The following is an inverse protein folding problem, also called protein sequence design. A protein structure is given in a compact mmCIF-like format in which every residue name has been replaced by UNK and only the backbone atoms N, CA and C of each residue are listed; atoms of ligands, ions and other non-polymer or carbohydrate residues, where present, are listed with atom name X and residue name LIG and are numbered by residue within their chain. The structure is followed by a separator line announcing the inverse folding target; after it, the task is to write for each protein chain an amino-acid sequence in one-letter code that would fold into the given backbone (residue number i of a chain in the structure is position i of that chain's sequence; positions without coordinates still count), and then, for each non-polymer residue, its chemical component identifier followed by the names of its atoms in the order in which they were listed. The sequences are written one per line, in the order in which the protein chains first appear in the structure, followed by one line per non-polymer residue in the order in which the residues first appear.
data_IF_498781974130
#
_entry.id   IF_498781974130
#
_cell.length_a   1.000
_cell.length_b   1.000
_cell.length_c   1.000
_cell.angle_alpha   90.00
_cell.angle_beta   90.00
_cell.angle_gamma   90.00
#
_symmetry.space_group_name_H-M   'P 1'
#
loop_
_entity.id
_entity.type
_entity.pdbx_description
1 polymer ?
#
# COMPACT_ATOMS: atom_id res chain seq x y z
N UNK A 1 1.88 16.25 -1.88
CA UNK A 1 2.22 16.72 -0.99
C UNK A 1 3.88 16.00 -0.49
N UNK A 2 4.84 16.08 -0.11
CA UNK A 2 5.78 15.10 0.69
C UNK A 2 5.07 14.53 1.87
N UNK A 3 6.16 13.56 2.22
CA UNK A 3 6.01 12.51 3.45
C UNK A 3 6.38 12.87 4.51
N UNK A 4 5.71 13.34 5.34
CA UNK A 4 6.19 14.03 6.64
C UNK A 4 6.40 12.86 7.59
N UNK A 5 7.26 12.25 8.26
CA UNK A 5 6.80 11.51 9.02
C UNK A 5 6.26 12.07 10.52
N UNK A 6 5.04 11.29 11.19
CA UNK A 6 4.78 11.47 12.35
C UNK A 6 4.53 10.75 12.83
N UNK A 7 4.56 11.06 14.77
CA UNK A 7 4.79 9.61 15.40
C UNK A 7 3.52 9.60 15.89
N UNK A 8 2.57 10.49 16.00
CA UNK A 8 1.00 9.85 16.24
C UNK A 8 0.33 9.87 14.81
N UNK A 9 0.21 9.28 13.90
CA UNK A 9 -0.49 8.65 12.22
C UNK A 9 -1.52 8.16 12.93
N UNK A 10 -2.75 8.58 13.30
CA UNK A 10 -4.19 7.84 13.69
C UNK A 10 -4.74 8.33 12.50
N UNK A 11 -5.16 7.74 11.35
CA UNK A 11 -6.39 7.97 10.76
C UNK A 11 -7.06 6.60 10.96
N UNK A 12 -8.04 6.41 11.76
CA UNK A 12 -9.00 6.02 12.39
C UNK A 12 -9.57 5.05 11.15
N UNK A 13 -9.11 3.79 10.88
CA UNK A 13 -9.79 3.31 9.36
C UNK A 13 -9.67 1.84 10.23
N UNK A 14 -10.29 1.39 11.31
CA UNK A 14 -9.86 0.41 12.10
C UNK A 14 -12.28 0.59 11.71
N UNK A 15 -12.49 1.28 11.31
CA UNK A 15 -13.77 1.67 11.19
C UNK A 15 -13.20 2.08 9.50
N UNK A 16 -15.04 1.31 8.77
CA UNK A 16 -14.74 2.31 7.45
C UNK A 16 -15.17 3.86 7.25
N UNK A 17 -14.85 4.36 6.44
CA UNK A 17 -14.52 6.10 6.20
C UNK A 17 -16.47 6.16 5.96
N UNK A 18 -17.15 7.04 6.26
CA UNK A 18 -17.95 7.88 5.90
C UNK A 18 -17.89 8.15 4.34
N UNK A 19 -19.09 7.36 3.81
CA UNK A 19 -19.57 7.25 2.25
C UNK A 19 -19.16 6.56 1.67
N UNK A 20 -18.93 5.77 2.03
CA UNK A 20 -18.05 4.55 1.49
C UNK A 20 -19.57 2.95 0.70
N UNK A 21 -19.34 2.91 -0.93
CA UNK A 21 -20.48 2.90 -1.16
C UNK A 21 -20.17 1.41 -0.94
N UNK A 22 -20.71 0.52 -0.53
CA UNK A 22 -20.57 -0.99 -0.41
C UNK A 22 -21.10 -1.77 -1.17
N UNK A 23 -22.09 -1.69 -1.58
CA UNK A 23 -23.24 -2.22 -2.61
C UNK A 23 -22.19 -2.32 -3.85
N UNK A 24 -21.79 -1.90 -4.54
CA UNK A 24 -20.87 -2.01 -6.02
C UNK A 24 -19.21 -2.25 -5.64
N UNK A 25 -18.80 -3.08 -5.19
CA UNK A 25 -17.30 -3.01 -5.22
C UNK A 25 -16.93 -2.48 -7.15
N UNK A 26 -15.91 -1.18 -7.42
CA UNK A 26 -15.04 -1.62 -8.82
C UNK A 26 -14.06 -2.56 -8.96
N UNK A 27 -13.19 -3.50 -8.05
CA UNK A 27 -12.78 -4.76 -8.06
C UNK A 27 -12.97 -5.10 -6.66
N UNK A 28 -12.78 -7.01 -7.02
CA UNK A 28 -12.63 -7.72 -6.53
C UNK A 28 -11.54 -8.74 -6.85
N UNK A 29 -10.60 -8.98 -5.78
CA UNK A 29 -9.51 -9.98 -6.09
C UNK A 29 -9.35 -10.78 -5.22
N UNK A 30 -9.37 -12.00 -5.45
CA UNK A 30 -9.10 -13.31 -4.29
C UNK A 30 -7.86 -13.82 -4.22
N UNK A 31 -6.66 -13.99 -3.16
CA UNK A 31 -5.47 -15.18 -3.27
C UNK A 31 -5.14 -15.27 -2.00
N UNK A 32 -4.73 -16.11 -2.56
CA UNK A 32 -3.70 -17.07 -1.14
C UNK A 32 -2.15 -16.66 -1.14
N UNK A 33 -2.50 -16.33 0.09
CA UNK A 33 -0.68 -15.66 1.39
C UNK A 33 -0.42 -16.73 1.34
N UNK A 34 0.97 -16.99 0.61
CA UNK A 34 1.69 -17.83 1.60
C UNK A 34 2.80 -17.57 2.43
N UNK A 35 2.79 -16.42 2.95
CA UNK A 35 3.32 -15.80 3.91
C UNK A 35 2.72 -16.41 5.19
N UNK A 36 0.95 -16.08 5.54
CA UNK A 36 0.45 -16.91 6.54
C UNK A 36 -0.32 -18.30 6.21
N UNK A 37 -0.33 -18.28 5.24
CA UNK A 37 -1.34 -19.38 4.50
C UNK A 37 -3.02 -19.51 4.76
N UNK A 38 -3.31 -17.60 4.50
CA UNK A 38 -4.51 -17.73 4.45
C UNK A 38 -5.44 -17.16 3.21
N UNK A 39 -6.49 -17.23 2.65
CA UNK A 39 -7.20 -16.70 2.00
C UNK A 39 -7.83 -15.49 1.88
N UNK A 40 -7.17 -14.28 1.24
CA UNK A 40 -7.83 -13.10 1.58
C UNK A 40 -8.64 -12.83 -0.14
N UNK A 41 -9.14 -11.32 0.58
CA UNK A 41 -10.03 -10.62 -0.51
C UNK A 41 -9.75 -9.60 -0.74
N UNK A 42 -9.33 -8.48 -1.08
CA UNK A 42 -9.14 -7.54 -1.72
C UNK A 42 -10.72 -6.91 -2.43
N UNK A 43 -11.35 -5.84 -1.81
CA UNK A 43 -12.71 -5.17 -2.74
C UNK A 43 -11.83 -3.54 -2.46
N UNK A 44 -12.59 -3.28 -4.13
CA UNK A 44 -12.16 -1.47 -3.86
C UNK A 44 -13.60 -0.88 -3.75
N UNK A 45 -13.69 0.04 -3.93
CA UNK A 45 -14.91 0.94 -3.66
C UNK A 45 -15.21 2.41 -3.63
N UNK A 46 -16.40 3.11 -4.39
CA UNK A 46 -16.15 4.25 -4.18
C UNK A 46 -16.39 4.71 -3.07
N UNK A 47 -15.96 6.08 -2.58
CA UNK A 47 -16.32 6.92 -1.59
C UNK A 47 -16.71 8.29 -1.85
N UNK A 48 -17.95 8.50 -1.47
CA UNK A 48 -18.86 9.83 -1.86
C UNK A 48 -18.97 10.79 -0.63
N UNK A 49 -18.95 12.28 -0.86
CA UNK A 49 -18.91 13.28 -0.29
C UNK A 49 -17.81 13.13 0.71
N UNK A 50 -16.30 12.60 0.16
CA UNK A 50 -15.65 12.84 0.68
C UNK A 50 -14.25 13.39 -0.27
N UNK A 51 -13.25 13.79 0.42
CA UNK A 51 -11.58 14.30 -0.43
C UNK A 51 -11.31 13.42 -0.76
N UNK A 52 -11.26 11.91 -0.28
CA UNK A 52 -11.02 10.57 -0.36
C UNK A 52 -11.84 10.11 -1.68
N UNK A 53 -11.42 9.89 -2.90
CA UNK A 53 -11.79 9.24 -4.00
C UNK A 53 -12.60 7.79 -3.66
N UNK A 54 -11.73 6.91 -3.17
CA UNK A 54 -11.82 5.48 -3.02
C UNK A 54 -11.21 4.97 -1.50
N UNK A 55 -11.90 3.79 -1.11
CA UNK A 55 -11.95 3.22 -0.16
C UNK A 55 -11.04 1.39 -0.65
N UNK A 56 -10.18 0.56 -0.05
CA UNK A 56 -10.11 -0.64 -0.35
C UNK A 56 -9.79 -1.35 0.65
N UNK A 57 -10.65 -2.53 0.57
CA UNK A 57 -10.69 -3.07 2.23
C UNK A 57 -9.97 -4.42 1.58
N UNK A 58 -9.33 -5.29 2.51
CA UNK A 58 -8.83 -6.80 2.82
C UNK A 58 -9.66 -7.53 3.76
N UNK A 59 -10.54 -8.40 3.09
CA UNK A 59 -11.02 -9.66 3.75
C UNK A 59 -9.88 -11.17 3.83
N UNK A 60 -9.89 -11.50 5.36
CA UNK A 60 -9.76 -12.59 5.44
C UNK A 60 -10.70 -13.69 5.58
N UNK A 61 -10.43 -15.25 5.28
CA UNK A 61 -11.34 -16.20 4.70
C UNK A 61 -11.54 -17.01 6.29
N UNK A 62 -12.16 -16.85 7.06
CA UNK A 62 -11.54 -17.60 8.59
C UNK A 62 -12.31 -19.03 8.23
N UNK A 63 -11.26 -20.39 8.26
CA UNK A 63 -12.31 -21.88 7.97
C UNK A 63 -11.54 -21.93 9.97
N UNK A 64 -12.88 -23.30 10.44
CA UNK A 64 -12.71 -24.29 11.35
C UNK A 64 -11.83 -25.26 10.91
N UNK A 65 -11.28 -25.19 12.20
CA UNK A 65 -10.11 -26.33 12.44
C UNK A 65 -10.47 -27.99 11.41
N UNK A 66 -11.37 -27.93 11.28
CA UNK A 66 -12.04 -29.14 11.03
C UNK A 66 -12.24 -28.82 9.36
N UNK A 67 -12.16 -27.83 8.91
CA UNK A 67 -12.40 -27.39 7.41
C UNK A 67 -11.25 -26.91 6.67
N UNK A 68 -10.45 -27.01 7.80
CA UNK A 68 -8.53 -26.50 7.29
C UNK A 68 -8.30 -26.97 5.45
N UNK A 69 -8.91 -28.33 5.29
CA UNK A 69 -8.66 -28.82 3.74
C UNK A 69 -8.72 -27.77 2.81
N UNK A 70 -9.60 -26.69 3.07
CA UNK A 70 -9.74 -25.33 2.16
C UNK A 70 -8.32 -24.45 1.93
N UNK A 71 -7.61 -24.41 3.16
CA UNK A 71 -6.65 -23.82 2.83
C UNK A 71 -5.53 -24.73 2.57
N UNK A 72 -5.44 -26.02 3.38
CA UNK A 72 -4.35 -26.99 2.83
C UNK A 72 -4.36 -27.17 0.81
N UNK A 73 -5.40 -26.83 1.09
CA UNK A 73 -5.28 -27.33 -0.59
C UNK A 73 -5.09 -25.85 -1.53
N UNK A 74 -5.39 -25.08 -0.99
CA UNK A 74 -4.83 -23.54 -1.45
C UNK A 74 -3.08 -24.04 -1.35
N UNK A 75 -2.70 -24.11 -0.14
CA UNK A 75 -1.23 -23.98 -0.48
C UNK A 75 -0.84 -25.46 -1.24
N UNK A 76 -1.54 -26.44 -1.49
CA UNK A 76 -1.21 -26.79 -2.13
C UNK A 76 -1.19 -26.44 -3.80
N UNK A 77 -1.79 -26.12 -4.03
CA UNK A 77 -2.12 -25.44 -5.35
C UNK A 77 -0.99 -24.06 -5.85
N UNK A 78 -1.04 -23.65 -4.43
CA UNK A 78 0.36 -22.44 -4.65
C UNK A 78 2.12 -23.18 -4.90
N UNK A 79 2.25 -24.12 -3.91
CA UNK A 79 3.04 -25.25 -4.20
C UNK A 79 3.26 -25.60 -5.43
N UNK A 80 2.65 -26.25 -6.25
CA UNK A 80 2.73 -26.82 -7.72
C UNK A 80 2.54 -25.16 -8.76
N UNK A 81 1.75 -24.64 -8.84
CA UNK A 81 1.66 -23.49 -9.54
C UNK A 81 2.50 -22.24 -9.79
N UNK A 82 2.89 -22.40 -8.24
CA UNK A 82 3.64 -20.91 -8.00
C UNK A 82 2.51 -19.41 -8.51
N UNK A 83 1.12 -19.71 -8.44
CA UNK A 83 0.38 -18.70 -8.50
C UNK A 83 -0.76 -18.92 -7.59
N UNK A 84 -1.10 -17.18 -6.96
CA UNK A 84 -1.89 -17.04 -5.30
C UNK A 84 -3.02 -17.15 -5.97
N UNK A 85 -3.34 -16.37 -7.26
CA UNK A 85 -4.90 -16.30 -7.49
C UNK A 85 -5.40 -17.49 -8.09
N UNK A 86 -4.94 -18.26 -9.00
CA UNK A 86 -5.30 -19.55 -9.25
C UNK A 86 -5.26 -20.75 -7.71
N UNK A 87 -4.60 -20.20 -7.11
CA UNK A 87 -4.48 -20.94 -5.81
C UNK A 87 -6.00 -20.97 -4.48
N UNK A 88 -5.85 -19.76 -4.54
CA UNK A 88 -7.08 -19.31 -3.89
C UNK A 88 -8.54 -19.86 -4.79
N UNK A 89 -8.62 -19.32 -5.99
CA UNK A 89 -9.26 -19.35 -6.75
C UNK A 89 -10.40 -21.24 -6.65
N UNK A 90 -8.44 -22.19 -6.93
CA UNK A 90 -9.56 -23.51 -7.16
C UNK A 90 -9.75 -24.00 -5.31
N UNK A 91 -9.05 -23.10 -4.38
CA UNK A 91 -9.65 -23.88 -3.22
C UNK A 91 -10.69 -22.69 -2.86
N UNK A 92 -11.35 -21.94 -3.24
CA UNK A 92 -12.80 -21.57 -3.27
C UNK A 92 -13.90 -22.34 -3.98
N UNK A 93 -13.63 -23.03 -5.21
CA UNK A 93 -14.39 -23.78 -6.03
C UNK A 93 -14.59 -25.02 -5.17
N UNK A 94 -13.85 -25.40 -4.14
CA UNK A 94 -14.54 -26.39 -2.65
C UNK A 94 -15.87 -26.71 -3.02
N UNK A 95 -16.33 -25.12 -2.49
CA UNK A 95 -17.80 -24.05 -1.88
C UNK A 95 -17.72 -24.81 -0.47
N UNK A 96 -16.80 -25.00 -0.10
CA UNK A 96 -16.89 -24.96 1.62
C UNK A 96 -16.80 -23.56 2.30
N UNK A 97 -17.89 -22.95 3.12
CA UNK A 97 -18.34 -21.93 3.61
C UNK A 97 -16.95 -21.26 4.56
N UNK A 98 -16.33 -20.22 4.37
CA UNK A 98 -15.61 -19.55 5.92
C UNK A 98 -16.69 -19.76 7.14
N UNK A 99 -16.14 -20.38 7.99
CA UNK A 99 -16.97 -19.81 9.16
C UNK A 99 -17.25 -18.27 9.58
N UNK A 100 -16.08 -17.50 9.03
CA UNK A 100 -16.31 -15.88 9.54
C UNK A 100 -15.49 -15.33 7.92
N UNK A 101 -15.85 -14.40 7.62
CA UNK A 101 -15.48 -13.18 6.37
C UNK A 101 -15.23 -11.84 7.81
N UNK A 102 -13.74 -11.45 7.45
CA UNK A 102 -12.96 -9.99 8.42
C UNK A 102 -12.52 -9.55 7.80
N UNK A 103 -12.79 -7.96 7.96
CA UNK A 103 -11.97 -6.91 6.82
C UNK A 103 -11.17 -6.44 8.47
N UNK A 104 -9.71 -6.87 7.43
CA UNK A 104 -8.05 -6.72 8.39
C UNK A 104 -7.36 -6.03 7.80
N UNK A 105 -7.70 -5.30 6.87
CA UNK A 105 -7.32 -3.88 6.55
C UNK A 105 -7.84 -3.53 6.01
N UNK A 106 -7.66 -2.07 5.81
CA UNK A 106 -8.41 -0.84 5.25
C UNK A 106 -7.16 0.58 4.66
N UNK A 107 -7.09 0.85 3.39
CA UNK A 107 -6.50 1.81 2.86
C UNK A 107 -7.89 2.79 2.15
N UNK A 108 -7.17 4.15 2.34
CA UNK A 108 -8.41 4.93 1.30
C UNK A 108 -6.93 5.97 0.42
N UNK A 109 -7.84 6.42 -0.40
CA UNK A 109 -6.79 7.02 -1.78
C UNK A 109 -7.44 8.18 -2.17
N UNK A 110 -6.90 9.36 -2.93
CA UNK A 110 -7.57 10.06 -3.88
C UNK A 110 -6.83 10.12 -5.08
N UNK A 111 -7.29 10.29 -6.29
CA UNK A 111 -7.17 10.25 -7.38
C UNK A 111 -6.03 11.24 -7.68
N UNK A 112 -5.09 11.02 -8.15
CA UNK A 112 -3.81 11.46 -8.68
C UNK A 112 -3.39 11.53 -9.74
N UNK A 113 -3.08 12.73 -10.68
CA UNK A 113 -2.49 12.89 -11.89
C UNK A 113 -0.88 13.31 -11.60
N UNK A 114 0.07 12.57 -12.36
CA UNK A 114 1.46 12.89 -12.49
C UNK A 114 2.27 12.92 -13.69
N UNK A 115 2.95 14.52 -13.58
CA UNK A 115 3.63 14.30 -14.91
C UNK A 115 5.24 13.77 -14.79
N UNK A 116 5.94 13.40 -15.85
CA UNK A 116 6.82 12.71 -15.79
C UNK A 116 7.91 13.19 -16.38
N UNK A 117 7.65 13.82 -17.76
CA UNK A 117 8.32 14.64 -18.43
C UNK A 117 8.09 16.04 -19.13
N UNK A 118 6.92 15.77 -19.86
CA UNK A 118 6.02 17.02 -20.28
C UNK A 118 4.48 17.15 -19.46
N UNK A 119 4.24 18.80 -19.00
CA UNK A 119 2.99 18.95 -18.67
C UNK A 119 1.95 18.54 -19.54
N UNK A 120 2.51 18.33 -20.46
CA UNK A 120 0.87 17.52 -21.85
C UNK A 120 0.62 16.29 -21.53
N UNK A 121 1.69 15.44 -20.74
CA UNK A 121 1.91 14.21 -20.42
C UNK A 121 1.73 13.60 -19.03
N UNK A 122 0.36 13.64 -18.57
CA UNK A 122 -0.29 13.61 -17.21
C UNK A 122 -0.76 11.75 -17.05
N UNK A 123 -0.21 11.02 -16.27
CA UNK A 123 -0.62 9.83 -16.15
C UNK A 123 -1.77 9.94 -14.87
N UNK A 124 -2.61 9.00 -14.73
CA UNK A 124 -3.64 9.30 -13.87
C UNK A 124 -2.79 7.81 -12.98
N UNK A 125 -3.32 8.44 -11.24
CA UNK A 125 -2.61 7.25 -10.34
C UNK A 125 -3.67 7.43 -9.33
N UNK A 126 -3.30 6.29 -8.28
CA UNK A 126 -3.76 7.05 -7.25
C UNK A 126 -2.73 7.35 -6.01
N UNK A 127 -3.26 7.67 -5.05
CA UNK A 127 -2.38 8.14 -3.81
C UNK A 127 -3.09 7.85 -2.61
N UNK A 128 -2.47 7.26 -1.78
CA UNK A 128 -2.93 6.53 -0.59
C UNK A 128 -2.49 7.91 0.31
N UNK A 129 -3.94 8.06 0.70
CA UNK A 129 -4.28 9.07 1.89
C UNK A 129 -4.07 7.99 3.18
N UNK A 130 -4.14 6.74 3.64
CA UNK A 130 -4.25 6.22 4.88
C UNK A 130 -4.05 4.75 4.56
N UNK A 131 -3.75 4.28 5.40
CA UNK A 131 -3.61 2.97 5.52
C UNK A 131 -3.37 2.16 7.17
N UNK A 132 -4.38 1.11 7.58
CA UNK A 132 -4.66 0.56 8.60
C UNK A 132 -4.45 -1.08 8.49
N UNK A 133 -3.76 -2.04 8.73
CA UNK A 133 -3.69 -3.25 8.88
C UNK A 133 -4.04 -3.81 10.83
N UNK A 134 -4.86 -4.43 10.67
CA UNK A 134 -4.65 -4.87 11.96
C UNK A 134 -3.96 -5.98 13.01
N UNK A 135 -3.81 -5.65 13.99
CA UNK A 135 -2.53 -5.69 14.72
C UNK A 135 -1.81 -7.68 13.94
N UNK A 136 -2.81 -8.16 14.18
CA UNK A 136 -2.44 -10.17 14.09
C UNK A 136 -2.29 -10.21 12.48
N UNK A 137 -2.45 -9.11 11.45
CA UNK A 137 -1.96 -9.38 10.47
C UNK A 137 -0.97 -8.26 9.88
N UNK A 138 -0.10 -7.82 10.38
CA UNK A 138 0.93 -6.54 10.19
C UNK A 138 2.40 -7.89 9.47
N UNK A 139 2.12 -8.83 9.73
CA UNK A 139 3.20 -9.52 9.29
C UNK A 139 2.88 -10.34 7.65
N UNK A 140 1.46 -10.40 7.63
CA UNK A 140 1.06 -11.07 6.49
C UNK A 140 0.94 -10.09 4.69
N UNK A 141 1.91 -9.34 4.75
CA UNK A 141 2.36 -8.06 3.88
C UNK A 141 1.11 -7.87 2.89
N UNK A 142 0.37 -7.49 3.58
CA UNK A 142 -1.36 -7.06 2.93
C UNK A 142 -0.96 -5.49 2.00
N UNK A 143 -0.23 -5.06 3.09
CA UNK A 143 0.43 -3.51 2.34
C UNK A 143 0.61 -3.74 0.55
N UNK A 144 1.55 -4.55 0.47
CA UNK A 144 2.46 -5.20 -0.54
C UNK A 144 1.21 -5.81 -1.50
N UNK A 145 0.23 -6.34 -1.52
CA UNK A 145 -0.63 -6.81 -2.04
C UNK A 145 -1.95 -5.77 -2.60
N UNK A 146 -1.83 -5.24 -1.29
CA UNK A 146 -2.92 -3.98 -1.98
C UNK A 146 -2.33 -2.94 -3.32
N UNK A 147 -1.14 -2.61 -2.24
CA UNK A 147 -0.23 -1.53 -3.64
C UNK A 147 0.47 -2.57 -4.94
N UNK A 148 0.51 -3.35 -5.11
CA UNK A 148 0.77 -3.98 -6.39
C UNK A 148 -0.74 -4.26 -6.67
N UNK A 149 -1.97 -4.39 -6.49
CA UNK A 149 -3.40 -4.43 -7.23
C UNK A 149 -3.53 -2.93 -7.52
N UNK A 150 -3.33 -1.44 -7.00
CA UNK A 150 -3.73 -0.74 -7.62
C UNK A 150 -2.22 -0.30 -8.60
N UNK A 151 -1.18 -0.57 -8.33
CA UNK A 151 -0.11 -0.63 -9.51
C UNK A 151 -0.96 -1.86 -10.93
N UNK A 152 -1.18 -2.43 -10.59
CA UNK A 152 -1.80 -3.60 -11.64
C UNK A 152 -2.69 -2.47 -12.23
N UNK A 153 -4.29 -1.63 -11.43
CA UNK A 153 -4.95 -1.31 -12.13
C UNK A 153 -4.92 0.08 -12.64
N UNK A 154 -4.07 0.72 -11.94
CA UNK A 154 -3.69 2.26 -12.38
C UNK A 154 -2.77 2.61 -13.09
N UNK A 155 -1.91 2.07 -13.06
CA UNK A 155 -0.54 2.13 -13.72
C UNK A 155 0.70 3.04 -12.55
N UNK A 156 -0.21 4.15 -11.76
CA UNK A 156 0.48 4.42 -10.69
C UNK A 156 0.34 4.95 -9.56
N UNK A 157 1.15 4.27 -8.48
CA UNK A 157 0.79 4.61 -7.01
C UNK A 157 1.81 5.58 -6.29
N UNK A 158 0.95 6.63 -5.29
CA UNK A 158 1.58 7.72 -5.19
C UNK A 158 1.38 7.78 -3.66
N UNK A 159 2.90 7.40 -3.25
CA UNK A 159 2.67 7.85 -1.13
C UNK A 159 1.76 8.83 -0.78
N UNK A 160 1.20 9.34 0.62
CA UNK A 160 0.58 10.07 1.59
C UNK A 160 1.62 11.12 1.60
N UNK A 161 1.32 12.25 1.55
CA UNK A 161 2.10 13.37 2.65
C UNK A 161 2.48 13.14 3.76
N UNK A 162 2.05 11.97 3.98
CA UNK A 162 2.36 11.76 5.99
C UNK A 162 2.47 10.49 6.05
N UNK A 163 3.66 10.22 6.17
CA UNK A 163 4.11 8.77 6.46
C UNK A 163 4.21 8.52 7.83
N UNK A 164 3.89 7.03 8.34
CA UNK A 164 4.71 6.78 9.69
C UNK A 164 6.01 6.34 9.62
N UNK A 165 6.92 5.51 10.40
CA UNK A 165 7.98 5.22 10.31
C UNK A 165 8.03 4.10 9.46
N UNK A 166 6.97 3.10 9.86
CA UNK A 166 6.92 1.66 9.24
C UNK A 166 6.36 1.89 7.60
N UNK A 167 5.87 3.41 7.52
CA UNK A 167 5.30 4.07 6.05
C UNK A 167 6.99 4.22 5.35
N UNK A 168 7.93 4.68 5.69
CA UNK A 168 8.75 5.57 5.32
C UNK A 168 10.03 3.92 4.94
N UNK A 169 9.88 2.65 5.95
CA UNK A 169 10.50 1.95 5.60
C UNK A 169 9.81 1.04 4.19
N UNK A 170 8.52 0.83 4.31
CA UNK A 170 7.83 0.46 3.19
C UNK A 170 8.47 0.84 2.03
N UNK A 171 8.32 2.41 1.67
CA UNK A 171 8.51 3.05 0.67
C UNK A 171 10.31 2.93 0.37
N UNK A 172 11.23 3.60 1.41
CA UNK A 172 12.65 3.35 1.15
C UNK A 172 13.17 2.19 0.13
N UNK A 173 12.59 0.92 1.29
CA UNK A 173 13.23 -0.80 0.84
C UNK A 173 12.46 -1.29 0.41
N UNK A 174 10.75 -1.35 0.59
CA UNK A 174 10.13 -2.43 0.06
C UNK A 174 9.91 -2.00 -1.30
N UNK A 175 9.13 -0.82 -1.71
CA UNK A 175 8.43 -0.38 -2.94
C UNK A 175 9.56 0.22 -3.92
N UNK A 176 10.76 0.37 -3.65
CA UNK A 176 11.88 0.28 -4.88
C UNK A 176 11.91 -1.27 -5.38
N UNK A 177 11.67 -2.26 -4.87
CA UNK A 177 12.12 -3.57 -5.70
C UNK A 177 10.99 -3.59 -6.46
N UNK A 178 9.63 -3.06 -6.42
CA UNK A 178 8.50 -3.20 -7.16
C UNK A 178 8.38 -2.67 -9.08
N UNK A 179 9.13 -1.62 -8.98
CA UNK A 179 9.07 -0.40 -10.33
C UNK A 179 9.67 0.85 -10.10
N UNK A 180 9.78 1.60 -10.68
CA UNK A 180 10.92 2.86 -10.81
C UNK A 180 10.04 3.51 -9.75
N UNK A 181 10.78 3.83 -8.80
CA UNK A 181 10.20 5.31 -7.97
C UNK A 181 10.82 6.54 -7.85
N UNK A 182 9.97 7.49 -8.12
CA UNK A 182 10.66 8.75 -8.07
C UNK A 182 10.39 10.12 -7.14
N UNK A 183 11.17 10.90 -6.70
CA UNK A 183 10.54 12.04 -6.15
C UNK A 183 10.01 13.09 -7.11
N UNK A 184 8.98 13.48 -6.39
CA UNK A 184 7.57 14.11 -7.49
C UNK A 184 7.58 14.97 -6.47
N UNK A 185 7.46 16.69 -6.69
CA UNK A 185 7.52 18.03 -5.99
C UNK A 185 5.88 18.38 -6.74
N UNK A 186 5.06 17.89 -5.53
CA UNK A 186 3.67 18.41 -6.00
C UNK A 186 3.12 19.89 -6.11
N UNK A 187 4.15 21.35 -6.01
CA UNK A 187 4.41 22.54 -6.27
C UNK A 187 4.71 22.71 -7.56
N UNK A 188 5.91 21.95 -7.91
CA UNK A 188 5.86 22.44 -9.16
C UNK A 188 5.53 21.36 -10.29
N UNK A 189 5.49 20.50 -10.13
CA UNK A 189 4.85 19.22 -10.70
C UNK A 189 6.28 18.44 -11.97
N UNK A 190 6.83 18.37 -10.98
CA UNK A 190 8.36 17.78 -11.29
C UNK A 190 8.81 16.84 -10.64
N UNK A 191 9.48 15.97 -11.56
CA UNK A 191 10.39 14.61 -11.19
C UNK A 191 11.30 15.71 -11.28
N UNK A 192 12.24 15.17 -9.83
CA UNK A 192 13.22 15.66 -8.77
C UNK A 192 14.22 14.47 -9.11
N UNK A 193 13.73 13.53 -8.37
CA UNK A 193 15.34 12.42 -8.66
C UNK A 193 14.29 10.88 -8.65
N UNK A 194 15.48 9.76 -8.99
CA UNK A 194 14.65 8.81 -8.65
C UNK A 194 15.22 8.42 -7.16
N UNK A 195 14.56 7.53 -6.90
CA UNK A 195 14.86 6.39 -5.42
C UNK A 195 15.62 5.01 -5.64
N UNK A 196 16.80 4.93 -5.74
CA UNK A 196 17.95 4.04 -5.98
C UNK A 196 17.10 2.81 -5.36
N UNK A 197 17.12 1.80 -5.92
CA UNK A 197 16.85 0.52 -4.70
C UNK A 197 18.00 0.36 -3.47
N UNK A 198 19.28 0.66 -4.28
CA UNK A 198 20.44 0.38 -3.29
C UNK A 198 21.28 1.49 -3.54
N UNK A 199 22.10 1.60 -2.23
CA UNK A 199 22.86 3.27 -2.19
C UNK A 199 22.55 3.78 -0.84
N UNK A 200 23.77 4.30 -0.29
CA UNK A 200 23.33 5.20 0.70
C UNK A 200 22.77 6.79 0.55
N UNK A 201 23.36 7.11 -0.87
CA UNK A 201 23.17 8.22 -1.54
C UNK A 201 21.41 8.52 -2.08
N UNK A 202 21.02 9.61 -1.40
CA UNK A 202 19.46 9.95 -2.84
C UNK A 202 20.07 10.29 -4.37
N UNK A 203 19.28 10.28 -4.92
CA UNK A 203 19.67 10.85 -6.79
C UNK A 203 20.17 12.70 -6.63
N UNK A 204 20.69 12.58 -7.13
CA UNK A 204 20.94 14.24 -7.10
C UNK A 204 20.79 15.01 -5.83
N UNK A 205 21.03 14.23 -4.61
CA UNK A 205 21.06 14.67 -3.24
C UNK A 205 19.71 15.06 -2.73
N UNK A 206 18.56 14.97 -3.30
CA UNK A 206 17.33 15.15 -2.73
C UNK A 206 16.79 14.54 -1.94
N UNK A 207 16.74 15.04 -0.90
CA UNK A 207 16.37 14.37 0.51
C UNK A 207 14.92 14.22 -0.18
N UNK A 208 13.75 13.13 0.16
CA UNK A 208 12.71 12.88 0.00
C UNK A 208 12.05 13.16 1.22
N UNK A 209 12.58 12.88 2.37
CA UNK A 209 11.38 12.62 3.89
C UNK A 209 11.91 13.92 4.77
N UNK A 210 10.90 14.53 5.38
CA UNK A 210 11.29 15.78 6.76
C UNK A 210 10.83 14.75 7.59
N UNK A 211 11.99 14.91 8.74
CA UNK A 211 10.82 14.90 10.38
C UNK A 211 10.37 15.92 10.76
N UNK A 212 9.09 15.91 11.31
CA UNK A 212 8.29 16.80 11.63
C UNK A 212 8.42 16.99 13.50
N UNK A 213 8.87 16.20 14.07
CA UNK A 213 8.82 15.96 15.48
C UNK A 213 10.66 15.25 15.65
N UNK A 214 10.61 15.47 17.29
CA UNK A 214 11.52 14.56 17.98
C UNK A 214 11.21 13.09 17.79
N UNK A 215 11.62 12.63 17.02
CA UNK A 215 11.71 11.04 17.11
C UNK A 215 12.24 10.36 18.20
N UNK A 216 11.66 9.46 18.79
CA UNK A 216 12.49 8.68 19.96
C UNK A 216 13.99 8.26 18.94
N UNK A 217 14.77 8.01 19.98
CA UNK A 217 15.88 7.26 19.22
C UNK A 217 15.99 5.58 18.65
N UNK A 218 14.88 5.50 18.80
CA UNK A 218 14.42 3.98 18.33
C UNK A 218 14.17 3.51 17.18
N UNK A 219 13.45 5.28 16.52
CA UNK A 219 12.30 4.90 15.40
C UNK A 219 13.54 5.88 14.76
N UNK A 220 14.54 7.01 15.23
CA UNK A 220 15.80 7.16 14.45
C UNK A 220 15.74 5.60 13.84
N UNK A 221 16.40 4.82 14.35
CA UNK A 221 17.36 3.63 13.86
C UNK A 221 16.48 2.81 12.75
N UNK A 222 15.34 2.79 12.73
CA UNK A 222 14.46 2.17 11.68
C UNK A 222 14.33 3.32 10.55
N UNK A 223 14.96 4.44 10.01
CA UNK A 223 14.81 5.36 9.10
C UNK A 223 16.24 5.11 7.97
N UNK A 224 16.07 5.41 7.23
CA UNK A 224 17.51 4.86 6.01
C UNK A 224 18.46 6.01 6.02
N UNK A 225 19.27 6.24 6.78
CA UNK A 225 20.58 6.87 6.81
C UNK A 225 20.65 8.23 5.34
N UNK A 226 20.66 9.12 5.33
CA UNK A 226 20.73 10.47 4.64
C UNK A 226 19.96 10.41 3.55
N UNK A 227 18.27 10.05 4.10
CA UNK A 227 17.10 10.32 3.05
C UNK A 227 16.19 10.89 3.86
N UNK A 228 16.52 11.38 4.87
CA UNK A 228 15.80 12.49 5.87
C UNK A 228 16.62 13.59 6.07
N UNK A 229 15.83 14.70 6.33
CA UNK A 229 16.25 15.69 7.01
C UNK A 229 15.64 16.49 8.36
N UNK A 230 15.77 16.67 9.43
CA UNK A 230 15.21 17.69 10.50
C UNK A 230 15.49 19.69 10.19
N UNK A 231 14.29 19.68 10.81
CA UNK A 231 14.25 21.13 10.76
C UNK A 231 13.42 22.33 9.22
N UNK A 232 13.40 21.21 7.97
CA UNK A 232 12.67 21.90 7.05
C UNK A 232 11.51 21.00 6.78
N UNK A 233 10.03 21.50 6.29
CA UNK A 233 9.45 20.95 5.93
C UNK A 233 9.35 20.25 4.44
N UNK A 234 9.17 19.34 4.02
CA UNK A 234 9.49 19.20 2.95
C UNK A 234 7.85 18.34 2.15
N UNK A 235 7.05 18.86 2.64
CA UNK A 235 5.27 18.44 2.57
C UNK A 235 4.74 18.39 1.38
N UNK A 236 6.06 18.77 0.44
CA UNK A 236 5.45 19.28 -1.29
C UNK A 236 5.90 18.00 -2.20
N UNK A 237 6.83 17.61 -1.57
CA UNK A 237 7.79 16.11 -2.32
C UNK A 237 6.95 14.77 -2.21
N UNK A 238 5.92 14.17 -2.88
CA UNK A 238 5.35 12.58 -2.68
C UNK A 238 6.44 11.74 -3.33
N UNK A 239 6.35 10.72 -3.16
CA UNK A 239 7.03 9.46 -3.65
C UNK A 239 5.56 8.89 -4.62
N UNK A 240 6.72 8.56 -5.98
CA UNK A 240 5.65 8.11 -7.60
C UNK A 240 6.42 6.86 -7.62
N UNK A 241 5.56 5.20 -7.82
CA UNK A 241 5.95 4.34 -8.08
C UNK A 241 5.33 4.43 -9.26
N UNK A 242 5.59 3.79 -10.45
CA UNK A 242 5.43 3.06 -11.80
C UNK A 242 6.12 2.09 -12.36
N UNK A 243 5.11 1.12 -12.70
CA UNK A 243 5.91 -0.03 -13.66
C UNK A 243 7.01 0.14 -14.60
N UNK A 244 7.76 -0.69 -14.79
CA UNK A 244 8.55 -0.61 -15.99
C UNK A 244 7.65 -1.18 -17.60
#
# INVERSE_FOLDING_TARGET
MAPAVIVDYSKDLCNPPLGVNHKSPLLTKTFFNPVDGDIYEIREYQIVGSSNSGCIEVLVYEYSENDAYTLEYAEQQYKEHGDKLLAAQEALHLDIPPVKVTVVARYVYSDASICFQNPSETLPGKQIRGAYVHREYTRSKLTKEVYLTILDQYGVLVSDNVQSVDGHGLWAYGVCNWGEVSVYDSNTQLILSRLLPTGSTPDKSIIPWSLTRELQSEDVGKLRDGFWSSGVSLRHLILVLRKH
#
